data_IF_607826094420
#
_entry.id   IF_607826094420
#
_cell.length_a   1.000
_cell.length_b   1.000
_cell.length_c   1.000
_cell.angle_alpha   90.00
_cell.angle_beta   90.00
_cell.angle_gamma   90.00
#
_symmetry.space_group_name_H-M   'P 1'
#
loop_
_entity.id
_entity.type
_entity.pdbx_description
1 polymer ?
#
# COMPACT_ATOMS: atom_id res chain seq x y z
N UNK A 1 -4.81 5.91 -15.37
CA UNK A 1 -4.73 5.95 -13.93
C UNK A 1 -5.01 7.03 -12.90
N UNK A 2 -6.21 7.10 -11.97
CA UNK A 2 -6.19 8.26 -10.99
C UNK A 2 -5.43 8.93 -10.48
N UNK A 3 -5.63 10.08 -9.87
CA UNK A 3 -4.55 10.44 -8.97
C UNK A 3 -4.73 9.64 -7.56
N UNK A 4 -3.64 9.54 -6.70
CA UNK A 4 -3.98 8.88 -5.40
C UNK A 4 -4.20 10.30 -4.68
N UNK A 5 -3.85 11.02 -5.19
CA UNK A 5 -3.79 12.52 -3.95
C UNK A 5 -5.27 12.85 -4.23
N UNK A 6 -6.03 12.47 -5.27
CA UNK A 6 -7.55 12.60 -4.62
C UNK A 6 -8.78 11.46 -4.36
N UNK A 7 -7.91 10.32 -3.62
CA UNK A 7 -8.48 9.26 -3.05
C UNK A 7 -8.34 9.83 -1.31
N UNK A 8 -9.79 9.67 -1.05
CA UNK A 8 -10.52 10.48 0.12
C UNK A 8 -9.10 9.92 1.60
N UNK A 9 -8.62 9.09 1.41
CA UNK A 9 -7.82 9.26 2.73
C UNK A 9 -6.49 9.74 2.78
N UNK A 10 -6.47 10.29 1.27
CA UNK A 10 -4.97 11.37 1.05
C UNK A 10 -5.31 12.25 0.97
N UNK A 11 -7.22 12.60 0.91
CA UNK A 11 -7.19 14.29 1.04
C UNK A 11 -6.55 15.25 2.36
N UNK A 12 -6.00 14.84 3.64
CA UNK A 12 -5.77 15.39 4.57
C UNK A 12 -4.62 15.29 4.79
N UNK A 13 -3.51 14.85 3.71
CA UNK A 13 -2.08 15.24 3.04
C UNK A 13 -1.82 15.52 1.87
N UNK A 14 -3.10 16.01 1.07
CA UNK A 14 -2.81 16.20 -0.31
C UNK A 14 -2.16 17.76 -0.87
N UNK A 15 -2.65 17.97 -0.22
CA UNK A 15 -2.00 19.72 -0.08
C UNK A 15 -0.51 19.53 0.06
N UNK A 16 -0.05 18.94 0.87
CA UNK A 16 1.51 18.99 1.59
C UNK A 16 2.35 18.36 0.57
N UNK A 17 1.62 17.13 0.24
CA UNK A 17 2.84 16.03 -0.83
C UNK A 17 2.45 17.27 -2.16
N UNK A 18 1.37 17.75 -2.80
CA UNK A 18 1.48 18.26 -4.16
C UNK A 18 2.59 19.43 -4.29
N UNK A 19 2.63 20.36 -2.79
CA UNK A 19 3.44 21.19 -2.60
C UNK A 19 5.03 20.72 -2.77
N UNK A 20 5.41 19.56 -1.87
CA UNK A 20 6.51 19.15 -2.06
C UNK A 20 7.11 18.54 -3.39
N UNK A 21 6.22 18.12 -4.51
CA UNK A 21 5.91 17.71 -5.32
C UNK A 21 6.37 18.27 -6.57
N UNK A 22 6.16 19.97 -6.25
CA UNK A 22 6.43 20.95 -6.97
C UNK A 22 7.53 21.47 -7.16
N UNK A 23 7.71 21.31 -5.90
CA UNK A 23 9.43 22.12 -5.28
C UNK A 23 10.61 21.06 -5.93
N UNK A 24 10.30 19.49 -5.49
CA UNK A 24 10.70 18.32 -6.24
C UNK A 24 11.09 18.96 -7.81
N UNK A 25 10.06 18.87 -8.32
CA UNK A 25 10.27 19.09 -9.62
C UNK A 25 11.37 19.95 -9.83
N UNK A 26 11.31 21.04 -9.54
CA UNK A 26 11.56 22.30 -10.02
C UNK A 26 13.27 22.81 -9.56
N UNK A 27 13.37 21.77 -8.27
CA UNK A 27 15.12 21.19 -7.58
C UNK A 27 16.11 20.67 -8.70
N UNK A 28 17.13 21.97 -8.71
CA UNK A 28 18.29 21.92 -10.05
C UNK A 28 19.94 20.82 -8.88
N UNK A 29 19.46 20.81 -7.66
CA UNK A 29 20.26 19.67 -6.89
C UNK A 29 19.83 18.50 -6.82
N UNK A 30 21.06 17.63 -6.17
CA UNK A 30 20.45 16.29 -6.21
C UNK A 30 19.93 16.08 -4.42
N UNK A 31 18.20 15.36 -4.77
CA UNK A 31 17.72 14.80 -4.03
C UNK A 31 18.44 14.03 -3.32
N UNK A 32 18.11 14.09 -2.17
CA UNK A 32 18.86 12.70 -0.95
C UNK A 32 17.46 11.95 -0.45
N UNK A 33 16.94 10.83 -0.60
CA UNK A 33 16.02 10.35 -0.66
C UNK A 33 16.68 9.30 1.11
N UNK A 34 16.00 9.27 2.13
CA UNK A 34 16.01 8.21 3.59
C UNK A 34 15.05 7.99 3.82
N UNK A 35 15.97 6.50 4.63
CA UNK A 35 14.62 5.74 5.23
C UNK A 35 15.14 5.40 6.36
N UNK A 36 14.34 4.96 7.29
CA UNK A 36 14.73 3.94 8.54
C UNK A 36 15.05 2.56 7.55
N UNK A 37 16.17 1.86 8.15
CA UNK A 37 16.62 0.69 7.46
C UNK A 37 15.67 -0.65 8.07
N UNK A 38 14.34 -0.55 7.14
CA UNK A 38 13.20 -1.31 7.68
C UNK A 38 12.38 -1.70 6.23
N UNK A 39 11.59 -2.88 6.32
CA UNK A 39 11.24 -3.32 4.86
C UNK A 39 10.18 -2.10 4.90
N UNK A 40 9.52 -1.67 5.68
CA UNK A 40 8.41 -0.05 5.16
C UNK A 40 8.89 0.60 4.50
N UNK A 41 10.34 1.21 5.40
CA UNK A 41 11.51 2.20 4.49
C UNK A 41 11.30 1.73 3.00
N UNK A 42 12.01 0.55 3.18
CA UNK A 42 12.17 0.69 1.25
C UNK A 42 11.01 0.37 0.39
N UNK A 43 10.22 -0.50 0.90
CA UNK A 43 8.69 -0.35 0.29
C UNK A 43 8.33 1.10 0.05
N UNK A 44 8.38 2.13 0.94
CA UNK A 44 8.03 4.00 0.34
C UNK A 44 9.18 4.53 -0.20
N UNK A 45 10.67 4.13 -0.18
CA UNK A 45 11.24 4.91 -1.28
C UNK A 45 11.32 4.48 -2.35
N UNK A 46 10.71 3.00 -2.63
CA UNK A 46 10.72 2.37 -3.94
C UNK A 46 10.33 3.47 -5.05
N UNK A 47 9.25 3.43 -5.08
CA UNK A 47 8.28 4.60 -5.47
C UNK A 47 8.99 5.94 -5.73
N UNK A 48 9.24 6.80 -5.10
CA UNK A 48 10.09 8.10 -5.19
C UNK A 48 11.35 7.67 -6.06
N UNK A 49 12.15 6.53 -5.77
CA UNK A 49 13.46 6.72 -6.68
C UNK A 49 12.47 6.43 -8.18
N UNK A 50 11.46 6.10 -8.28
CA UNK A 50 11.29 5.03 -9.62
C UNK A 50 10.51 7.04 -10.47
N UNK A 51 9.89 7.33 -9.67
CA UNK A 51 9.59 8.57 -9.89
C UNK A 51 10.38 9.69 -10.59
N UNK A 52 11.38 9.95 -9.95
CA UNK A 52 13.16 10.64 -9.74
C UNK A 52 13.37 10.14 -11.05
N UNK A 53 13.55 8.91 -11.58
CA UNK A 53 14.47 8.34 -12.60
C UNK A 53 14.02 8.58 -13.25
N UNK A 54 12.30 8.36 -13.85
CA UNK A 54 11.69 8.02 -14.86
C UNK A 54 11.88 10.32 -15.32
N UNK A 55 11.58 11.06 -14.06
CA UNK A 55 12.16 12.22 -14.50
C UNK A 55 13.27 12.80 -14.58
N UNK A 56 14.09 11.76 -14.58
CA UNK A 56 15.93 12.53 -14.76
C UNK A 56 16.32 13.21 -13.83
N UNK A 57 15.51 13.24 -12.50
CA UNK A 57 15.87 14.01 -11.21
C UNK A 57 17.18 13.45 -11.01
N UNK A 58 18.15 14.07 -10.52
CA UNK A 58 19.32 13.62 -9.81
C UNK A 58 19.02 13.03 -8.26
N UNK A 59 19.40 12.08 -7.61
CA UNK A 59 19.35 11.81 -6.29
C UNK A 59 20.09 10.62 -6.17
N UNK A 60 20.34 10.65 -4.31
CA UNK A 60 20.96 9.58 -3.82
C UNK A 60 20.44 9.18 -2.45
N UNK A 61 20.27 7.58 -2.54
CA UNK A 61 19.80 6.77 -1.71
C UNK A 61 20.20 6.31 -0.44
N UNK A 62 19.94 6.88 1.15
CA UNK A 62 20.33 6.40 1.65
C UNK A 62 19.82 5.81 3.16
N UNK A 63 19.98 4.53 3.62
CA UNK A 63 19.14 3.99 4.66
C UNK A 63 19.63 4.33 6.11
N UNK A 64 18.97 5.19 6.93
CA UNK A 64 19.50 6.05 8.27
C UNK A 64 18.38 6.42 9.16
N UNK A 65 18.69 6.75 10.25
CA UNK A 65 17.00 7.05 10.88
C UNK A 65 17.11 8.57 10.92
N UNK A 66 18.63 9.49 11.18
CA UNK A 66 18.76 10.94 10.68
C UNK A 66 18.73 11.62 9.70
N UNK A 67 18.24 12.35 9.67
CA UNK A 67 18.17 13.59 8.40
C UNK A 67 19.28 14.41 8.83
N UNK A 68 20.06 14.94 7.52
CA UNK A 68 20.80 16.04 7.59
C UNK A 68 20.30 17.21 7.74
N UNK A 69 20.81 18.17 8.30
CA UNK A 69 20.99 19.05 8.33
C UNK A 69 20.75 20.18 7.27
N UNK A 70 21.02 20.03 6.61
CA UNK A 70 21.38 20.82 4.83
C UNK A 70 20.78 19.86 4.02
N UNK A 71 20.74 20.79 2.86
CA UNK A 71 20.14 20.20 1.25
C UNK A 71 18.88 19.49 1.78
N UNK A 72 18.22 19.51 -0.01
CA UNK A 72 16.86 19.18 0.11
C UNK A 72 16.93 17.19 -0.09
N UNK A 73 15.73 16.89 0.60
CA UNK A 73 15.73 15.70 1.31
C UNK A 73 14.22 14.91 0.98
N UNK A 74 14.02 14.04 0.83
CA UNK A 74 12.86 13.08 1.58
C UNK A 74 13.02 12.47 2.70
N UNK A 75 12.87 12.05 3.66
CA UNK A 75 13.07 11.52 4.53
C UNK A 75 11.72 10.34 5.33
N UNK A 76 11.42 9.09 5.08
CA UNK A 76 10.72 7.97 5.17
C UNK A 76 11.19 7.76 6.59
N UNK A 77 10.25 7.97 7.76
CA UNK A 77 10.55 8.49 9.02
C UNK A 77 9.72 6.88 9.70
N UNK A 78 10.34 6.06 10.37
CA UNK A 78 10.21 5.16 11.30
C UNK A 78 8.74 4.68 11.35
N UNK A 79 7.99 3.36 11.11
CA UNK A 79 6.99 2.73 11.13
C UNK A 79 6.25 3.13 12.31
N UNK A 80 6.93 3.15 13.34
CA UNK A 80 5.84 4.11 14.87
C UNK A 80 5.76 5.20 14.86
N UNK A 81 6.15 5.94 13.81
CA UNK A 81 6.39 7.74 13.91
C UNK A 81 4.73 7.87 13.16
N UNK A 82 4.14 8.66 13.68
CA UNK A 82 2.42 9.18 13.36
C UNK A 82 2.38 10.76 13.11
N UNK A 83 3.56 11.48 13.07
CA UNK A 83 3.55 12.81 13.07
C UNK A 83 3.12 13.38 11.74
N UNK A 84 2.61 12.50 11.01
CA UNK A 84 2.74 12.74 9.30
C UNK A 84 3.66 13.42 8.82
N UNK A 85 3.13 14.03 7.31
CA UNK A 85 4.12 14.67 6.69
C UNK A 85 4.47 16.04 6.90
N UNK A 86 5.59 16.44 6.89
CA UNK A 86 6.25 17.52 7.68
C UNK A 86 6.93 18.04 5.96
N UNK A 87 6.88 19.51 5.51
CA UNK A 87 7.69 20.01 4.55
C UNK A 87 8.19 21.44 5.16
N UNK A 88 9.49 21.46 4.93
CA UNK A 88 9.88 23.05 5.05
C UNK A 88 10.59 23.52 4.13
N UNK A 89 10.22 24.74 3.55
CA UNK A 89 10.94 24.40 2.09
C UNK A 89 12.00 25.57 2.49
N UNK A 90 12.73 25.99 1.81
CA UNK A 90 14.31 26.25 1.37
C UNK A 90 15.36 26.48 2.24
N UNK A 91 15.69 25.10 2.27
CA UNK A 91 15.80 24.06 1.52
C UNK A 91 14.62 23.18 0.91
N UNK A 92 14.16 22.29 0.31
CA UNK A 92 13.26 22.01 0.41
C UNK A 92 13.44 20.27 1.12
N UNK A 93 12.59 20.19 2.70
CA UNK A 93 12.95 19.40 3.05
C UNK A 93 11.45 18.45 3.32
N UNK A 94 11.14 17.44 3.50
CA UNK A 94 9.85 16.58 3.33
C UNK A 94 10.09 15.36 4.49
N UNK A 95 9.35 15.45 5.37
CA UNK A 95 9.95 14.24 6.49
C UNK A 95 7.66 13.93 5.90
N UNK A 96 8.31 11.46 5.99
CA UNK A 96 7.23 11.59 5.55
C UNK A 96 6.90 10.44 6.64
N UNK A 97 5.76 10.31 7.76
CA UNK A 97 5.13 9.72 8.57
C UNK A 97 3.88 9.33 8.64
N UNK A 98 3.52 8.00 9.32
CA UNK A 98 2.21 7.28 9.57
C UNK A 98 1.49 8.96 9.62
N UNK A 99 0.13 8.77 9.48
CA UNK A 99 -0.58 9.60 10.27
C UNK A 99 -2.19 8.93 10.01
N UNK A 100 -3.06 9.49 11.37
CA UNK A 100 -4.38 9.13 11.25
C UNK A 100 -5.19 9.59 10.68
N UNK A 101 -6.16 8.82 9.70
CA UNK A 101 -6.54 9.85 9.01
C UNK A 101 -8.27 9.24 8.59
N UNK A 102 -9.17 9.63 8.29
CA UNK A 102 -10.78 9.57 8.01
C UNK A 102 -10.24 8.22 6.54
N UNK A 103 -11.20 6.86 6.77
CA UNK A 103 -10.72 6.32 6.04
C UNK A 103 -12.16 5.88 5.15
N UNK A 104 -13.64 5.45 5.34
CA UNK A 104 -14.56 5.32 4.97
C UNK A 104 -15.56 6.03 6.00
N UNK A 105 -16.69 6.32 5.53
CA UNK A 105 -17.68 6.55 6.64
C UNK A 105 -18.82 5.35 6.86
N UNK A 106 -18.75 4.94 7.78
CA UNK A 106 -19.79 3.98 8.36
C UNK A 106 -22.05 4.34 8.13
N UNK A 107 -22.82 3.07 7.69
CA UNK A 107 -24.06 3.31 7.38
C UNK A 107 -24.80 4.28 7.98
N UNK A 108 -24.56 4.98 9.66
CA UNK A 108 -25.13 6.13 10.41
C UNK A 108 -24.32 7.16 10.01
N UNK A 109 -23.23 7.50 8.74
CA UNK A 109 -22.45 8.29 9.29
C UNK A 109 -21.21 8.55 10.04
N UNK A 110 -20.75 7.56 10.44
CA UNK A 110 -19.91 7.61 11.33
C UNK A 110 -18.17 7.36 10.96
N UNK A 111 -17.63 8.39 11.07
CA UNK A 111 -16.21 8.03 10.55
C UNK A 111 -15.34 7.13 10.76
N UNK A 112 -15.04 6.66 9.87
CA UNK A 112 -14.22 5.21 10.66
C UNK A 112 -12.63 5.45 10.40
N UNK A 113 -11.76 5.54 11.28
CA UNK A 113 -10.43 6.11 10.91
C UNK A 113 -9.56 5.14 10.94
N UNK A 114 -8.38 5.28 9.92
CA UNK A 114 -7.33 3.88 10.26
C UNK A 114 -5.78 4.71 9.41
N UNK A 115 -4.94 4.11 9.64
CA UNK A 115 -3.15 4.54 9.52
C UNK A 115 -3.13 4.82 8.05
N UNK A 116 -3.33 5.87 7.70
CA UNK A 116 -2.44 6.73 6.19
C UNK A 116 -0.73 6.41 6.81
N UNK A 117 -0.34 5.60 5.85
CA UNK A 117 1.16 4.71 6.06
C UNK A 117 1.23 5.71 5.35
N UNK A 118 3.14 5.64 6.28
CA UNK A 118 4.19 6.76 4.82
C UNK A 118 4.49 5.76 3.63
N UNK A 119 4.55 4.60 3.52
CA UNK A 119 4.26 3.98 1.91
C UNK A 119 3.13 4.43 0.77
N UNK A 120 1.79 4.46 1.31
CA UNK A 120 0.72 5.00 0.53
C UNK A 120 1.01 6.36 0.22
N UNK A 121 1.88 7.15 1.59
CA UNK A 121 1.67 8.42 1.14
C UNK A 121 3.09 8.56 0.24
N UNK A 122 4.07 7.61 -0.10
CA UNK A 122 4.96 8.06 -0.80
C UNK A 122 5.01 7.60 -2.49
N UNK A 123 3.63 6.47 -2.76
CA UNK A 123 3.19 6.31 -3.92
C UNK A 123 2.26 7.56 -4.29
N UNK A 124 1.96 8.26 -3.57
CA UNK A 124 1.12 9.58 -3.95
C UNK A 124 1.99 10.78 -4.16
N UNK A 125 2.88 10.65 -3.61
CA UNK A 125 4.06 11.71 -3.24
C UNK A 125 5.00 11.48 -5.18
N UNK A 126 5.21 10.35 -5.35
CA UNK A 126 5.69 9.92 -6.05
C UNK A 126 5.08 10.06 -7.85
N UNK A 127 4.10 9.61 -7.66
CA UNK A 127 2.84 10.12 -8.85
C UNK A 127 2.60 11.63 -9.12
N UNK A 128 2.56 12.15 -8.12
CA UNK A 128 2.25 13.45 -8.50
C UNK A 128 4.02 14.55 -9.08
N UNK A 129 5.31 13.49 -8.49
CA UNK A 129 6.04 14.04 -8.86
C UNK A 129 5.97 13.61 -10.70
N UNK A 130 5.60 12.43 -10.91
CA UNK A 130 6.11 11.92 -12.29
C UNK A 130 4.53 10.91 -12.69
N UNK A 131 3.40 12.14 -13.59
CA UNK A 131 2.32 11.48 -13.37
C UNK A 131 1.97 10.02 -13.93
N UNK A 132 2.67 10.10 -15.32
CA UNK A 132 2.38 8.97 -16.51
C UNK A 132 4.37 7.89 -16.13
N UNK A 133 4.70 7.97 -15.16
CA UNK A 133 6.11 7.45 -14.94
C UNK A 133 5.42 5.99 -15.15
N UNK A 134 6.13 5.26 -16.30
CA UNK A 134 6.06 3.74 -16.56
C UNK A 134 6.60 2.75 -15.27
N UNK A 135 7.29 3.28 -14.47
CA UNK A 135 7.94 2.75 -13.34
C UNK A 135 6.78 3.11 -11.95
N UNK A 136 6.39 4.12 -11.61
CA UNK A 136 5.08 4.38 -11.09
C UNK A 136 4.26 3.22 -11.28
N UNK A 137 3.60 3.25 -12.66
CA UNK A 137 2.29 2.59 -12.82
C UNK A 137 2.69 1.03 -12.44
N UNK A 138 4.15 0.78 -12.72
CA UNK A 138 4.13 -0.89 -11.95
C UNK A 138 4.38 -0.91 -10.75
N UNK A 139 4.87 -0.12 -10.14
CA UNK A 139 4.78 -0.57 -8.33
C UNK A 139 3.68 0.13 -8.04
N UNK A 140 2.45 0.89 -8.39
CA UNK A 140 1.03 1.50 -8.58
C UNK A 140 0.22 0.57 -7.51
N UNK A 141 0.22 -1.04 -7.15
CA UNK A 141 -0.41 -2.48 -6.41
C UNK A 141 0.48 -2.00 -5.09
N UNK A 142 1.54 -1.81 -5.10
CA UNK A 142 2.43 -1.99 -3.49
C UNK A 142 1.82 -0.52 -2.97
N UNK A 143 1.03 0.38 -3.58
CA UNK A 143 0.86 1.66 -2.37
C UNK A 143 -0.25 1.27 -0.60
N UNK A 144 -0.27 0.28 -1.44
CA UNK A 144 -1.53 -0.28 0.08
C UNK A 144 -0.43 -1.36 0.83
N UNK A 145 0.73 -1.66 0.30
CA UNK A 145 1.44 -2.68 1.34
C UNK A 145 2.12 -2.12 2.35
N UNK A 146 2.01 -0.73 2.64
CA UNK A 146 2.33 -0.40 4.43
C UNK A 146 1.25 -0.30 5.05
N UNK A 147 -0.09 -0.73 4.91
CA UNK A 147 -1.22 -1.12 5.14
C UNK A 147 -1.53 -2.26 5.57
N UNK A 148 -1.07 -2.76 4.47
CA UNK A 148 -0.89 -4.35 5.15
C UNK A 148 0.13 -5.39 6.18
N UNK A 149 1.56 -4.34 6.65
CA UNK A 149 2.16 -4.39 6.74
C UNK A 149 2.07 -3.81 8.72
N UNK A 150 0.87 -3.12 8.43
CA UNK A 150 0.19 -2.34 9.41
C UNK A 150 -0.64 -3.35 11.00
N UNK A 151 -0.53 -3.15 12.13
CA UNK A 151 -1.30 -4.14 12.87
C UNK A 151 -2.53 -3.62 13.10
N UNK A 152 -3.13 -2.77 11.88
CA UNK A 152 -4.37 -2.62 12.08
C UNK A 152 -5.65 -3.47 11.42
N UNK A 153 -5.16 -4.38 10.75
CA UNK A 153 -5.57 -5.48 9.99
C UNK A 153 -5.67 -6.31 11.12
N UNK A 154 -4.87 -6.19 12.28
CA UNK A 154 -4.57 -7.71 13.29
C UNK A 154 -6.02 -7.74 13.78
N UNK A 155 -6.94 -6.06 13.88
CA UNK A 155 -7.95 -5.67 14.67
C UNK A 155 -9.50 -6.21 14.37
N UNK A 156 -10.17 -5.61 13.87
CA UNK A 156 -11.45 -5.74 13.22
C UNK A 156 -11.60 -5.24 11.77
N UNK A 157 -10.56 -4.55 11.63
CA UNK A 157 -10.59 -3.77 10.24
C UNK A 157 -9.88 -2.67 10.23
N UNK A 158 -9.45 -2.25 8.84
CA UNK A 158 -9.00 -1.55 8.29
C UNK A 158 -9.32 -0.40 7.08
N UNK A 159 -9.95 0.64 7.68
CA UNK A 159 -10.81 1.70 6.64
C UNK A 159 -9.53 2.38 5.58
N UNK A 160 -9.17 2.32 5.68
CA UNK A 160 -7.88 3.35 5.23
C UNK A 160 -7.31 2.55 4.14
N UNK A 161 -7.27 0.84 4.76
CA UNK A 161 -6.39 -0.23 4.07
C UNK A 161 -7.24 -0.29 2.29
N UNK A 162 -8.43 -0.40 3.03
CA UNK A 162 -9.95 -0.90 1.56
C UNK A 162 -10.18 0.29 1.31
N UNK A 163 -10.19 1.55 1.48
CA UNK A 163 -10.20 2.81 0.49
C UNK A 163 -9.31 2.51 -0.18
N UNK A 164 -8.20 2.60 -0.10
CA UNK A 164 -7.02 2.73 -0.76
C UNK A 164 -7.25 1.35 -2.06
N UNK A 165 -7.62 0.03 -1.09
CA UNK A 165 -8.06 -0.81 -1.84
C UNK A 165 -8.79 -0.50 -3.64
N UNK A 166 -9.90 -0.24 -2.64
CA UNK A 166 -10.78 0.15 -3.49
C UNK A 166 -10.90 1.20 -4.71
N UNK A 167 -10.34 2.18 -4.46
CA UNK A 167 -9.45 3.61 -5.24
C UNK A 167 -8.42 2.62 -6.21
N UNK A 168 -7.79 1.63 -5.79
CA UNK A 168 -7.02 1.14 -6.55
C UNK A 168 -7.58 -0.12 -7.66
N UNK A 169 -8.88 -0.57 -7.04
CA UNK A 169 -9.73 -1.52 -8.28
C UNK A 169 -10.45 -0.60 -9.32
N UNK A 170 -11.01 0.69 -8.86
CA UNK A 170 -12.03 1.71 -9.63
C UNK A 170 -11.06 2.25 -11.11
N UNK A 171 -9.54 2.05 -10.64
CA UNK A 171 -9.06 2.97 -11.58
C UNK A 171 -8.34 1.88 -12.02
N UNK A 172 -8.34 0.16 -11.87
CA UNK A 172 -7.97 -0.41 -12.76
C UNK A 172 -6.04 -0.88 -12.67
N UNK A 173 -5.70 -0.09 -11.26
CA UNK A 173 -4.34 -0.33 -11.08
C UNK A 173 -4.37 -2.16 -10.39
N UNK A 174 -5.34 -2.44 -9.83
CA UNK A 174 -5.24 -4.01 -9.42
C UNK A 174 -6.61 -4.42 -9.45
N UNK A 175 -5.91 -5.85 -9.43
CA UNK A 175 -7.85 -6.90 -9.02
C UNK A 175 -7.70 -7.40 -7.77
N UNK A 176 -9.11 -7.91 -7.79
CA UNK A 176 -8.65 -8.24 -6.17
C UNK A 176 -10.12 -9.57 -6.68
N UNK A 177 -9.60 -10.72 -6.19
CA UNK A 177 -9.75 -12.01 -6.45
C UNK A 177 -9.72 -13.04 -5.36
N UNK A 178 -10.55 -13.80 -5.25
CA UNK A 178 -10.42 -15.26 -4.19
C UNK A 178 -9.18 -15.79 -4.46
N UNK A 179 -8.73 -16.41 -3.31
CA UNK A 179 -8.03 -17.06 -3.21
C UNK A 179 -7.27 -18.74 -4.16
N UNK A 180 -8.48 -19.01 -5.09
CA UNK A 180 -7.90 -19.90 -5.94
C UNK A 180 -8.40 -19.19 -7.06
N UNK A 181 -8.49 -17.99 -7.49
CA UNK A 181 -7.94 -17.67 -8.74
C UNK A 181 -6.57 -17.18 -8.90
N UNK A 182 -5.62 -17.26 -7.67
CA UNK A 182 -4.79 -16.31 -7.44
C UNK A 182 -3.48 -17.86 -7.83
N UNK A 183 -2.63 -17.30 -9.49
CA UNK A 183 -1.98 -18.09 -9.77
C UNK A 183 -0.79 -18.29 -9.17
N UNK A 184 -0.38 -19.51 -8.59
CA UNK A 184 0.65 -20.27 -7.66
C UNK A 184 0.47 -19.47 -6.62
N UNK A 185 -0.54 -19.51 -5.57
CA UNK A 185 -0.24 -18.56 -4.58
C UNK A 185 0.58 -19.32 -3.04
N UNK A 186 1.50 -17.95 -2.68
CA UNK A 186 2.43 -18.90 -2.24
C UNK A 186 1.59 -18.60 -0.45
N UNK A 187 1.20 -20.30 -0.28
CA UNK A 187 0.93 -20.67 1.24
C UNK A 187 1.51 -20.61 2.39
N UNK A 188 3.05 -20.71 2.15
CA UNK A 188 4.63 -21.19 2.59
C UNK A 188 3.97 -20.62 4.20
N UNK A 189 3.51 -19.57 4.51
CA UNK A 189 3.48 -18.66 5.82
C UNK A 189 1.77 -19.38 6.16
N UNK A 190 0.92 -19.52 5.93
CA UNK A 190 -0.54 -20.55 6.13
C UNK A 190 -0.14 -21.76 6.36
N UNK A 191 -0.04 -22.33 7.77
CA UNK A 191 -0.12 -23.40 7.69
C UNK A 191 -1.31 -24.05 7.69
N UNK A 192 -2.67 -22.95 8.32
CA UNK A 192 -3.95 -23.59 7.87
C UNK A 192 -4.31 -23.88 6.76
N UNK A 193 -3.83 -23.90 5.51
CA UNK A 193 -4.28 -23.44 4.53
C UNK A 193 -3.56 -25.44 4.12
N UNK A 194 -4.38 -25.94 3.84
CA UNK A 194 -4.17 -27.60 3.16
C UNK A 194 -3.68 -27.33 1.44
N UNK A 195 -2.47 -27.64 1.15
CA UNK A 195 -1.83 -27.31 -0.34
C UNK A 195 -2.78 -28.35 -1.33
N UNK A 196 -2.97 -29.26 -0.93
CA UNK A 196 -3.83 -30.25 -1.88
C UNK A 196 -5.13 -30.21 -1.87
N UNK A 197 -5.78 -29.53 -0.69
CA UNK A 197 -7.45 -29.15 -1.06
C UNK A 197 -7.32 -27.92 -1.70
N UNK A 198 -6.53 -26.83 -1.72
CA UNK A 198 -6.40 -25.29 -2.09
C UNK A 198 -6.35 -25.84 -3.90
N UNK A 199 -5.45 -27.10 -4.12
CA UNK A 199 -5.58 -27.09 -5.56
C UNK A 199 -6.53 -28.45 -6.47
N UNK A 200 -7.34 -28.64 -4.85
CA UNK A 200 -8.12 -29.29 -5.75
C UNK A 200 -9.43 -28.55 -6.30
N UNK A 201 -9.66 -27.42 -4.97
CA UNK A 201 -10.49 -26.21 -5.13
C UNK A 201 -10.22 -25.32 -6.58
N UNK A 202 -9.27 -24.85 -6.68
CA UNK A 202 -8.50 -24.46 -7.69
C UNK A 202 -9.11 -25.34 -8.60
N UNK A 203 -8.50 -26.39 -9.26
CA UNK A 203 -8.76 -27.19 -9.87
C UNK A 203 -10.17 -27.30 -10.76
N UNK A 204 -11.48 -26.82 -9.90
CA UNK A 204 -12.54 -26.86 -9.83
C UNK A 204 -13.39 -25.41 -10.00
N UNK A 205 -12.73 -24.77 -9.58
CA UNK A 205 -12.91 -23.32 -9.30
C UNK A 205 -13.94 -22.57 -10.95
N UNK A 206 -13.50 -22.93 -11.94
CA UNK A 206 -14.29 -22.45 -13.26
C UNK A 206 -15.45 -22.94 -13.40
N UNK A 207 -15.43 -24.07 -12.90
CA UNK A 207 -16.59 -24.97 -13.02
C UNK A 207 -17.98 -24.64 -12.46
N UNK A 208 -17.46 -24.10 -10.90
CA UNK A 208 -18.58 -23.85 -9.69
C UNK A 208 -19.35 -22.82 -9.94
N UNK A 209 -20.80 -22.75 -9.96
CA UNK A 209 -21.26 -21.74 -9.61
C UNK A 209 -20.90 -20.61 -8.28
N UNK A 210 -21.69 -19.73 -8.18
CA UNK A 210 -21.51 -18.62 -7.14
C UNK A 210 -21.60 -18.86 -5.82
N UNK A 211 -22.54 -20.32 -5.35
CA UNK A 211 -22.82 -20.97 -4.63
C UNK A 211 -21.44 -22.10 -4.17
N UNK A 212 -21.56 -22.53 -4.92
CA UNK A 212 -20.40 -23.47 -4.91
C UNK A 212 -19.09 -22.81 -4.13
N UNK A 213 -19.19 -22.04 -4.92
CA UNK A 213 -17.20 -21.56 -5.00
C UNK A 213 -17.64 -20.67 -3.48
N UNK A 214 -18.54 -19.70 -2.81
CA UNK A 214 -18.93 -19.69 -1.35
C UNK A 214 -18.64 -20.55 -0.63
N UNK A 215 -18.90 -22.13 -1.04
CA UNK A 215 -18.83 -22.87 -0.34
C UNK A 215 -17.21 -23.39 -0.10
N UNK A 216 -16.82 -23.73 -1.44
CA UNK A 216 -15.84 -24.36 -1.37
C UNK A 216 -14.69 -23.38 -0.48
N UNK A 217 -14.65 -21.88 -1.08
CA UNK A 217 -13.85 -21.14 -0.10
C UNK A 217 -13.95 -21.50 1.40
N UNK A 218 -15.57 -21.28 2.28
CA UNK A 218 -15.31 -21.17 3.35
C UNK A 218 -15.21 -22.41 3.81
N UNK A 219 -15.14 -23.89 3.41
CA UNK A 219 -14.51 -24.82 3.48
C UNK A 219 -12.53 -24.92 3.62
N UNK A 220 -12.09 -24.31 2.41
CA UNK A 220 -10.60 -23.99 2.62
C UNK A 220 -10.57 -23.08 3.51
N UNK A 221 -11.04 -22.20 4.03
CA UNK A 221 -10.74 -20.82 5.06
C UNK A 221 -11.07 -21.71 6.43
N UNK A 222 -12.14 -22.85 6.64
CA UNK A 222 -12.67 -23.28 8.18
C UNK A 222 -11.27 -23.27 9.37
N UNK A 223 -10.27 -23.92 8.66
CA UNK A 223 -9.41 -24.67 10.05
C UNK A 223 -9.17 -23.29 10.55
N UNK A 224 -8.61 -22.00 9.70
CA UNK A 224 -8.20 -20.70 10.17
C UNK A 224 -8.38 -20.05 11.64
N UNK A 225 -10.41 -20.58 11.60
CA UNK A 225 -11.07 -19.83 12.38
C UNK A 225 -10.94 -20.84 13.83
N UNK A 226 -10.11 -21.77 13.71
CA UNK A 226 -10.17 -22.47 15.43
C UNK A 226 -8.98 -21.73 15.78
N UNK A 227 -7.77 -21.02 15.14
CA UNK A 227 -6.64 -20.23 15.49
C UNK A 227 -7.12 -18.75 16.27
N UNK A 228 -6.10 -18.56 17.05
CA UNK A 228 -5.86 -16.80 17.08
C UNK A 228 -4.92 -15.87 16.48
N UNK A 229 -4.27 -16.50 15.14
CA UNK A 229 -4.04 -15.66 14.11
C UNK A 229 -4.10 -16.51 13.17
N UNK A 230 -4.04 -15.53 11.63
CA UNK A 230 -4.47 -14.46 11.53
C UNK A 230 -6.07 -13.58 12.22
N UNK A 231 -6.19 -12.52 12.63
CA UNK A 231 -7.13 -11.82 12.94
C UNK A 231 -8.46 -12.28 11.42
N UNK A 232 -9.66 -11.99 12.04
CA UNK A 232 -10.75 -12.39 11.17
C UNK A 232 -10.99 -11.39 9.80
N UNK A 233 -10.09 -9.85 9.91
CA UNK A 233 -10.31 -9.18 8.91
C UNK A 233 -8.91 -9.37 7.75
N UNK A 234 -7.50 -10.09 8.74
CA UNK A 234 -6.79 -10.37 7.82
C UNK A 234 -6.68 -11.52 6.88
N UNK A 235 -7.62 -12.75 7.58
CA UNK A 235 -8.13 -13.84 7.25
C UNK A 235 -8.89 -13.31 6.07
N UNK A 236 -9.95 -12.17 5.99
CA UNK A 236 -10.96 -12.08 4.78
C UNK A 236 -10.21 -11.18 3.19
N UNK A 237 -9.02 -10.82 4.03
CA UNK A 237 -7.90 -9.98 2.71
C UNK A 237 -6.90 -11.44 2.04
N UNK A 238 -6.64 -12.61 3.02
CA UNK A 238 -6.11 -13.79 2.22
C UNK A 238 -6.80 -14.53 1.77
N UNK A 239 -8.32 -15.26 2.15
CA UNK A 239 -8.97 -15.81 1.41
C UNK A 239 -9.60 -15.23 0.39
N UNK A 240 -10.35 -13.87 0.66
CA UNK A 240 -11.73 -13.76 -0.47
C UNK A 240 -11.33 -12.44 -1.45
N UNK A 241 -10.01 -11.33 -0.30
CA UNK A 241 -9.57 -10.34 -1.62
C UNK A 241 -8.31 -10.17 -1.55
N UNK A 242 -7.48 -11.23 -2.03
CA UNK A 242 -6.38 -11.20 -2.83
C UNK A 242 -5.63 -10.31 -3.76
N UNK A 243 -5.33 -9.42 -3.24
CA UNK A 243 -4.59 -8.34 -4.13
C UNK A 243 -3.76 -9.01 -5.61
N UNK A 244 -4.03 -8.33 -6.71
CA UNK A 244 -3.53 -9.35 -7.99
C UNK A 244 -2.90 -7.63 -8.96
N UNK A 245 -1.46 -6.95 -8.93
CA UNK A 245 -1.07 -6.42 -10.13
C UNK A 245 -1.53 -7.03 -11.58
N UNK A 246 -1.25 -6.54 -12.35
CA UNK A 246 -0.92 -6.10 -14.05
C UNK A 246 0.45 -6.69 -13.95
N UNK A 247 0.85 -8.13 -14.17
CA UNK A 247 2.16 -8.69 -14.90
C UNK A 247 2.58 -9.41 -13.95
N UNK A 248 1.69 -9.67 -12.31
CA UNK A 248 2.09 -10.55 -11.79
C UNK A 248 1.96 -11.90 -11.67
N UNK A 249 2.95 -12.37 -12.33
CA UNK A 249 2.90 -14.50 -12.34
C UNK A 249 3.81 -14.45 -11.38
N UNK A 250 3.46 -15.07 -10.49
CA UNK A 250 4.53 -15.80 -9.61
C UNK A 250 5.66 -16.87 -10.52
#
# INVERSE_FOLDING_TARGET
>A
MRTLLEAEPLAPVSKTLSQAADQLRSSNTTILLLAAPSLQGALAIAPLEAALVDTGLPYRRRFRLEAPAEGSWVHILGPADESGPRLSLDPTQLSLAGTVVEGLTGHQGDSRKGPLTAVAQSHALAQAICPDGARIRRLRPWAISGNWLHSALDTTYDPVFTALRDALVEDGSIRVVPLPEVPEPNISSSTWIDPAALDAVTSRWPSLDMEGRARALSHLMRPALSRSTPSTARLEEIGWHCVMGPGWST
#
